data_IF_695916800535
#
_entry.id   IF_695916800535
#
_cell.length_a   1.000
_cell.length_b   1.000
_cell.length_c   1.000
_cell.angle_alpha   90.00
_cell.angle_beta   90.00
_cell.angle_gamma   90.00
#
_symmetry.space_group_name_H-M   'P 1'
#
loop_
_entity.id
_entity.type
_entity.pdbx_description
1 polymer ?
#
# COMPACT_ATOMS: atom_id res chain seq x y z
N UNK A 1 8.27 -5.51 -4.64
CA UNK A 1 7.79 -4.05 -4.92
C UNK A 1 7.91 -3.90 -6.73
N UNK A 2 7.02 -3.22 -7.44
CA UNK A 2 7.73 -2.28 -8.97
C UNK A 2 9.01 -1.38 -8.25
N UNK A 3 9.92 -1.42 -9.30
CA UNK A 3 11.39 -0.77 -9.44
C UNK A 3 10.77 1.17 -9.33
N UNK A 4 10.05 1.65 -9.44
CA UNK A 4 9.75 3.05 -9.55
C UNK A 4 9.22 3.31 -7.94
N UNK A 5 8.19 2.36 -7.44
CA UNK A 5 7.80 2.62 -6.42
C UNK A 5 8.82 2.49 -4.63
N UNK A 6 9.85 1.61 -5.28
CA UNK A 6 10.97 1.38 -4.48
C UNK A 6 11.51 2.84 -4.51
N UNK A 7 12.28 3.27 -6.06
CA UNK A 7 12.72 4.54 -5.90
C UNK A 7 12.31 5.60 -5.53
N UNK A 8 10.90 5.95 -5.87
CA UNK A 8 10.28 6.96 -5.12
C UNK A 8 9.99 7.20 -3.45
N UNK A 9 9.97 5.79 -2.98
CA UNK A 9 10.05 5.80 -1.54
C UNK A 9 11.59 5.79 -0.48
N UNK A 10 12.57 5.29 -1.59
CA UNK A 10 14.00 5.77 -0.91
C UNK A 10 14.35 6.89 -1.04
N UNK A 11 13.90 7.51 -2.06
CA UNK A 11 14.46 9.20 -2.06
C UNK A 11 13.48 10.04 -1.69
N UNK A 12 12.44 9.62 -1.06
CA UNK A 12 11.21 10.70 -0.85
C UNK A 12 10.57 10.43 0.62
N UNK A 13 10.56 8.97 0.97
CA UNK A 13 9.82 8.22 2.46
C UNK A 13 9.99 9.33 3.26
N UNK A 14 11.51 9.19 3.63
CA UNK A 14 11.97 10.13 4.64
C UNK A 14 10.76 11.59 5.16
N UNK A 15 10.98 12.36 3.96
CA UNK A 15 10.13 13.14 3.93
C UNK A 15 8.69 13.88 4.27
N UNK A 16 7.68 12.16 3.99
CA UNK A 16 6.80 12.37 4.22
C UNK A 16 6.70 12.35 5.80
N UNK A 17 5.15 13.26 6.37
CA UNK A 17 4.88 13.12 7.16
C UNK A 17 3.75 11.99 8.03
N UNK A 18 3.08 11.00 7.20
CA UNK A 18 2.18 10.61 7.41
C UNK A 18 2.38 9.39 6.29
N UNK A 19 2.16 8.17 6.26
CA UNK A 19 1.99 7.65 5.45
C UNK A 19 0.94 6.80 5.20
N UNK A 20 0.22 5.85 4.39
CA UNK A 20 -1.39 4.85 4.23
C UNK A 20 -0.56 4.31 2.90
N UNK A 21 -0.75 3.38 3.09
CA UNK A 21 -0.19 2.03 2.12
C UNK A 21 -1.62 1.30 1.84
N UNK A 22 -1.78 1.38 0.42
CA UNK A 22 -2.70 0.79 -0.16
C UNK A 22 -2.24 -0.63 -1.67
N UNK A 23 -3.04 -1.87 -1.70
CA UNK A 23 -2.16 -2.73 -2.52
C UNK A 23 -3.27 -3.41 -3.41
N UNK A 24 -3.40 -3.20 -4.68
CA UNK A 24 -4.76 -3.91 -5.49
C UNK A 24 -3.99 -5.12 -5.69
N UNK A 25 -4.68 -6.53 -5.62
CA UNK A 25 -4.16 -7.81 -6.24
C UNK A 25 -5.10 -8.87 -5.83
N UNK A 26 -4.99 -10.02 -6.25
CA UNK A 26 -5.83 -11.35 -6.20
C UNK A 26 -5.08 -12.22 -5.51
N UNK A 27 -3.77 -11.77 -4.93
CA UNK A 27 -2.70 -12.45 -4.38
C UNK A 27 -2.72 -11.79 -2.89
N UNK A 28 -2.72 -12.85 -2.17
CA UNK A 28 -2.78 -12.69 -0.20
C UNK A 28 -1.48 -12.59 0.16
N UNK A 29 -0.39 -12.58 -1.04
CA UNK A 29 0.90 -11.97 -0.48
C UNK A 29 1.04 -10.63 -0.37
N UNK A 30 0.51 -9.97 1.69
CA UNK A 30 0.94 -9.18 2.23
C UNK A 30 2.44 -8.79 2.21
N UNK A 31 3.27 -9.48 1.64
CA UNK A 31 5.20 -9.17 1.99
C UNK A 31 5.62 -8.04 1.52
N UNK A 32 4.50 -6.85 0.67
CA UNK A 32 5.17 -5.60 0.35
C UNK A 32 4.98 -4.73 1.50
N UNK A 33 3.56 -5.05 2.59
CA UNK A 33 3.90 -3.81 3.11
C UNK A 33 5.02 -3.54 4.56
N UNK A 34 5.59 -4.78 4.67
CA UNK A 34 7.30 -4.64 5.10
C UNK A 34 7.79 -3.85 4.61
N UNK A 35 8.23 -4.28 3.81
CA UNK A 35 9.38 -3.64 2.30
C UNK A 35 9.00 -2.19 2.51
N UNK A 36 7.67 -1.94 2.05
CA UNK A 36 7.19 -0.54 1.95
C UNK A 36 7.78 0.30 3.54
N UNK A 37 7.07 -0.67 4.29
CA UNK A 37 7.84 0.39 5.96
C UNK A 37 9.67 0.84 6.08
N UNK A 38 10.02 -0.49 5.50
CA UNK A 38 11.39 -0.37 5.93
C UNK A 38 12.20 0.47 4.75
N UNK A 39 11.53 0.53 3.76
CA UNK A 39 12.01 1.89 3.16
C UNK A 39 11.34 3.38 2.98
N UNK A 40 10.41 3.36 3.44
CA UNK A 40 9.69 4.67 3.82
C UNK A 40 10.51 5.27 5.08
N UNK A 41 10.88 3.75 6.40
CA UNK A 41 10.93 4.49 7.55
C UNK A 41 9.98 5.19 8.21
N UNK A 42 8.85 4.34 8.35
CA UNK A 42 7.22 5.13 9.13
C UNK A 42 6.36 3.77 8.88
N UNK A 43 5.94 4.07 10.20
CA UNK A 43 4.96 3.47 10.30
C UNK A 43 3.57 3.65 9.73
N UNK A 44 2.58 3.04 9.18
CA UNK A 44 1.48 3.31 8.36
C UNK A 44 0.68 3.91 9.16
N UNK A 45 -0.50 4.97 8.65
CA UNK A 45 -1.63 5.14 9.86
C UNK A 45 -2.85 4.35 9.33
N UNK A 46 -2.87 3.64 8.10
CA UNK A 46 -3.57 2.93 7.67
C UNK A 46 -2.91 1.75 6.57
N UNK A 47 -3.30 0.66 6.41
CA UNK A 47 -3.24 -0.13 6.02
C UNK A 47 -4.81 -1.16 4.67
N UNK A 48 -4.36 -1.00 3.37
CA UNK A 48 -5.53 -1.40 3.14
C UNK A 48 -5.04 -2.44 1.57
N UNK A 49 -5.60 -3.67 1.96
CA UNK A 49 -5.58 -4.71 0.22
C UNK A 49 -7.18 -5.08 -0.26
N UNK A 50 -6.74 -4.73 -1.42
CA UNK A 50 -8.21 -4.99 -2.15
C UNK A 50 -7.87 -5.71 -3.18
N UNK A 51 -8.82 -6.58 -2.97
CA UNK A 51 -8.50 -7.96 -3.94
C UNK A 51 -9.88 -7.17 -5.43
N UNK A 52 -9.03 -7.47 -6.61
CA UNK A 52 -9.24 -6.92 -7.91
C UNK A 52 -10.61 -6.93 -8.11
N UNK A 53 -11.32 -8.23 -8.41
CA UNK A 53 -12.49 -8.39 -8.94
C UNK A 53 -13.58 -7.83 -7.15
N UNK A 54 -13.01 -8.36 -6.16
CA UNK A 54 -14.71 -7.73 -5.23
C UNK A 54 -14.53 -6.49 -4.79
N UNK A 55 -13.24 -6.08 -4.61
CA UNK A 55 -12.77 -4.97 -4.12
C UNK A 55 -12.86 -3.98 -4.54
N UNK A 56 -12.36 -3.74 -6.32
CA UNK A 56 -11.96 -3.00 -7.36
C UNK A 56 -13.47 -2.81 -8.48
N UNK A 57 -13.31 -4.04 -9.05
CA UNK A 57 -14.05 -4.01 -10.69
C UNK A 57 -15.35 -3.93 -10.35
N UNK A 58 -15.87 -4.47 -9.11
CA UNK A 58 -17.56 -4.73 -8.63
C UNK A 58 -18.40 -2.92 -7.63
N UNK A 59 -16.87 -2.12 -7.66
CA UNK A 59 -17.31 -1.14 -6.71
C UNK A 59 -16.76 -1.40 -5.03
N UNK A 60 -16.84 -2.37 -4.86
CA UNK A 60 -16.73 -2.80 -3.25
C UNK A 60 -15.45 -1.96 -2.21
N UNK A 61 -14.86 -0.96 -3.56
CA UNK A 61 -13.76 -0.70 -2.35
C UNK A 61 -14.67 0.56 -1.25
N UNK A 62 -15.50 1.00 -1.09
CA UNK A 62 -16.43 2.24 -0.74
C UNK A 62 -17.35 1.17 0.58
N UNK A 63 -17.13 0.44 0.83
CA UNK A 63 -17.35 -0.49 1.97
C UNK A 63 -16.57 -0.15 3.07
N UNK A 64 -15.41 -0.02 2.61
CA UNK A 64 -14.03 -0.57 3.60
C UNK A 64 -13.62 1.03 3.95
N UNK A 65 -13.69 1.98 3.74
CA UNK A 65 -13.54 3.24 3.93
C UNK A 65 -14.18 3.96 5.12
N UNK A 66 -15.29 3.10 6.23
CA UNK A 66 -15.55 3.23 7.17
C UNK A 66 -14.67 3.08 8.55
#
# INVERSE_FOLDING_TARGET
>A
MLTPIRTYMSKHGGRLKDVAFFRTGDSNDNDIFPEMEALCGKNPVAMLMLHRRKGVENGGYSEKTG
#
